data_IF_605078798145
#
_entry.id   IF_605078798145
#
_cell.length_a   1.000
_cell.length_b   1.000
_cell.length_c   1.000
_cell.angle_alpha   90.00
_cell.angle_beta   90.00
_cell.angle_gamma   90.00
#
_symmetry.space_group_name_H-M   'P 1'
#
loop_
_entity.id
_entity.type
_entity.pdbx_description
1 polymer ?
#
# COMPACT_ATOMS: atom_id res chain seq x y z
N UNK A 1 -3.65 13.10 -1.45
CA UNK A 1 -2.96 12.54 -2.58
C UNK A 1 -3.29 11.40 -2.84
N UNK A 2 -3.66 10.90 -4.11
CA UNK A 2 -3.89 9.47 -4.08
C UNK A 2 -2.26 9.02 -4.47
N UNK A 3 -2.45 7.77 -3.43
CA UNK A 3 -0.69 6.65 -4.18
C UNK A 3 -1.21 5.31 -3.89
N UNK A 4 -0.81 4.52 -4.97
CA UNK A 4 -0.96 3.00 -5.05
C UNK A 4 0.39 2.87 -4.47
N UNK A 5 0.03 1.72 -3.42
CA UNK A 5 1.46 0.91 -3.24
C UNK A 5 0.88 -0.08 -3.79
N UNK A 6 2.08 -0.90 -4.08
CA UNK A 6 2.26 -2.48 -4.78
C UNK A 6 3.80 -2.93 -3.81
N UNK A 7 3.21 -4.20 -2.68
CA UNK A 7 4.16 -4.62 -1.86
C UNK A 7 3.91 -6.28 -2.59
N UNK A 8 5.67 -6.76 -2.81
CA UNK A 8 5.72 -8.32 -2.66
C UNK A 8 6.22 -8.74 -1.07
N UNK A 9 5.82 -9.48 -0.88
CA UNK A 9 5.99 -9.98 0.86
C UNK A 9 6.43 -11.70 0.91
N UNK A 10 7.49 -12.03 0.98
CA UNK A 10 8.28 -13.19 1.03
C UNK A 10 8.40 -13.66 2.38
N UNK A 11 8.40 -15.30 2.34
CA UNK A 11 8.39 -16.05 3.94
C UNK A 11 10.02 -15.85 3.62
N UNK A 12 11.25 -16.11 4.56
CA UNK A 12 12.38 -16.06 4.85
C UNK A 12 12.49 -17.54 4.94
N UNK A 13 13.54 -18.36 4.47
CA UNK A 13 13.42 -20.07 4.54
C UNK A 13 13.46 -20.20 5.89
N UNK A 14 14.12 -19.24 7.03
CA UNK A 14 14.32 -19.41 8.68
C UNK A 14 13.50 -18.76 9.40
N UNK A 15 12.13 -18.22 8.62
CA UNK A 15 11.09 -18.25 9.52
C UNK A 15 10.10 -19.15 9.93
N UNK A 16 9.19 -19.37 10.15
CA UNK A 16 8.57 -19.90 10.85
C UNK A 16 6.84 -19.79 9.99
N UNK A 17 6.02 -20.59 9.21
CA UNK A 17 4.64 -19.88 9.13
C UNK A 17 3.97 -19.27 10.17
N UNK A 18 3.65 -19.68 11.77
CA UNK A 18 3.80 -19.35 12.80
C UNK A 18 3.74 -17.75 12.74
N UNK A 19 5.42 -17.36 12.72
CA UNK A 19 6.10 -15.94 12.62
C UNK A 19 5.63 -15.19 11.87
N UNK A 20 5.72 -15.69 10.36
CA UNK A 20 5.11 -15.17 9.32
C UNK A 20 4.03 -14.31 9.32
N UNK A 21 2.95 -15.52 9.04
CA UNK A 21 1.35 -14.91 9.16
C UNK A 21 0.77 -14.19 10.30
N UNK A 22 1.58 -14.99 11.74
CA UNK A 22 1.69 -14.19 12.47
C UNK A 22 1.85 -12.66 12.45
N UNK A 23 2.54 -11.92 11.92
CA UNK A 23 2.96 -10.50 11.50
C UNK A 23 2.25 -10.13 10.22
N UNK A 24 1.65 -10.94 9.49
CA UNK A 24 0.93 -10.72 8.36
C UNK A 24 -0.36 -10.17 8.67
N UNK A 25 -1.13 -11.51 9.67
CA UNK A 25 -2.61 -10.83 10.32
C UNK A 25 -2.55 -9.65 11.00
N UNK A 26 -1.45 -9.20 11.64
CA UNK A 26 -1.53 -7.68 12.36
C UNK A 26 -1.41 -6.65 11.53
N UNK A 27 -0.62 -6.72 10.09
CA UNK A 27 -0.69 -6.11 9.26
C UNK A 27 -2.30 -6.14 8.65
N UNK A 28 -2.61 -7.05 8.12
CA UNK A 28 -4.08 -7.19 7.72
C UNK A 28 -5.09 -6.57 8.38
N UNK A 29 -4.97 -6.77 10.16
CA UNK A 29 -6.13 -6.00 10.80
C UNK A 29 -5.90 -4.27 10.62
N UNK A 30 -4.35 -4.20 10.62
CA UNK A 30 -3.86 -2.51 10.50
C UNK A 30 -5.00 -1.83 9.52
N UNK A 31 -4.11 -2.65 8.24
CA UNK A 31 -4.96 -2.64 7.12
C UNK A 31 -6.47 -2.29 6.76
N UNK A 32 -6.93 -2.94 7.43
CA UNK A 32 -8.09 -2.83 7.20
C UNK A 32 -9.08 -2.21 8.45
N UNK A 33 -8.24 -1.87 9.19
CA UNK A 33 -8.49 -0.62 9.60
C UNK A 33 -8.93 0.80 9.42
N UNK A 34 -7.56 1.22 8.55
CA UNK A 34 -7.10 1.70 7.62
C UNK A 34 -8.61 2.24 6.74
N UNK A 35 -8.74 0.97 5.89
CA UNK A 35 -9.72 1.06 5.02
C UNK A 35 -11.27 1.75 5.54
N UNK A 36 -11.43 0.97 7.09
CA UNK A 36 -12.32 1.84 7.66
C UNK A 36 -12.33 3.32 8.24
N UNK A 37 -11.03 3.64 8.23
CA UNK A 37 -10.78 5.01 8.46
C UNK A 37 -10.78 5.83 7.04
N UNK A 38 -10.50 5.30 6.08
CA UNK A 38 -11.16 5.99 4.48
C UNK A 38 -9.02 6.45 4.57
N UNK A 39 -8.18 5.83 4.86
CA UNK A 39 -6.88 6.31 4.94
C UNK A 39 -6.69 5.18 3.84
N UNK A 40 -7.24 4.29 3.43
CA UNK A 40 -7.06 3.11 2.67
C UNK A 40 -8.37 3.28 1.55
N UNK A 41 -8.51 3.77 0.46
CA UNK A 41 -9.59 3.61 -0.54
C UNK A 41 -9.66 2.14 -0.95
N UNK A 42 -8.77 1.57 -1.03
CA UNK A 42 -9.10 -0.30 -1.38
C UNK A 42 -7.80 -1.00 -1.63
N UNK A 43 -8.02 -2.05 -1.23
CA UNK A 43 -6.46 -3.28 -0.70
C UNK A 43 -7.37 -4.41 -1.39
N UNK A 44 -6.56 -4.92 -1.86
CA UNK A 44 -6.54 -6.59 -2.87
C UNK A 44 -5.42 -7.22 -2.56
N UNK A 45 -5.45 -8.33 -1.94
CA UNK A 45 -4.41 -9.52 -2.19
C UNK A 45 -4.56 -10.29 -4.02
N UNK A 46 -3.36 -10.00 -4.64
CA UNK A 46 -3.27 -10.52 -5.56
C UNK A 46 -3.23 -12.14 -5.59
N UNK A 47 -4.20 -12.34 -6.18
CA UNK A 47 -4.45 -14.18 -6.57
C UNK A 47 -3.11 -14.84 -7.14
N UNK A 48 -2.71 -15.93 -6.10
CA UNK A 48 -1.82 -17.07 -6.74
C UNK A 48 -0.56 -15.97 -6.39
N UNK A 49 -0.28 -14.86 -5.90
CA UNK A 49 1.35 -14.09 -5.56
C UNK A 49 1.23 -13.74 -4.44
N UNK A 50 2.16 -13.78 -3.40
CA UNK A 50 2.62 -13.30 -2.55
C UNK A 50 2.64 -11.50 -2.63
N UNK A 51 1.54 -11.01 -3.42
CA UNK A 51 1.64 -9.65 -3.32
C UNK A 51 0.73 -8.94 -2.95
N UNK A 52 0.61 -7.66 -2.30
CA UNK A 52 -0.47 -7.18 -2.22
C UNK A 52 -0.97 -5.45 -3.04
N UNK A 53 -2.03 -4.82 -3.52
CA UNK A 53 -2.26 -3.94 -3.91
C UNK A 53 -2.77 -3.41 -2.75
N UNK A 54 -2.64 -1.66 -2.74
CA UNK A 54 -3.60 -0.39 -2.25
C UNK A 54 -3.76 0.43 -2.95
N UNK A 55 -4.51 1.49 -2.81
CA UNK A 55 -4.63 2.17 -3.01
C UNK A 55 -4.72 3.61 -1.71
N UNK A 56 -4.04 4.31 -1.77
CA UNK A 56 -3.53 5.15 -0.22
C UNK A 56 -4.31 6.49 -0.10
N UNK A 57 -5.26 7.43 0.51
CA UNK A 57 -5.66 8.84 0.74
C UNK A 57 -4.79 9.45 1.55
N UNK A 58 -3.87 10.32 1.75
CA UNK A 58 -2.86 10.72 2.51
C UNK A 58 -2.94 12.23 1.95
N UNK A 59 -2.76 13.28 2.76
CA UNK A 59 -2.32 14.22 2.68
C UNK A 59 -1.13 15.00 1.99
N UNK A 60 0.10 14.16 2.39
CA UNK A 60 1.31 14.43 1.72
C UNK A 60 1.97 13.27 1.37
N UNK A 61 3.25 13.48 0.89
CA UNK A 61 3.94 12.26 1.13
C UNK A 61 4.96 11.76 2.54
N UNK A 62 4.91 12.83 2.98
CA UNK A 62 5.29 12.71 4.58
C UNK A 62 4.55 12.29 5.74
N UNK A 63 3.14 12.06 5.01
CA UNK A 63 2.34 11.67 5.44
C UNK A 63 1.98 9.97 5.20
N UNK A 64 2.51 9.75 3.60
CA UNK A 64 2.22 8.06 3.47
C UNK A 64 3.50 7.42 4.63
N UNK A 65 4.85 8.54 4.21
CA UNK A 65 5.98 7.50 4.54
C UNK A 65 5.84 7.36 6.50
N UNK A 66 4.98 7.92 7.57
CA UNK A 66 4.80 8.28 8.57
C UNK A 66 3.42 6.94 8.26
N UNK A 67 2.39 6.95 7.58
CA UNK A 67 1.79 6.02 7.82
C UNK A 67 2.23 4.27 8.03
N UNK A 68 3.13 3.97 6.23
CA UNK A 68 4.03 3.05 6.28
C UNK A 68 4.99 2.55 7.41
N UNK A 69 5.28 3.43 8.17
CA UNK A 69 6.22 3.34 9.78
C UNK A 69 5.45 2.35 10.64
N UNK A 70 4.12 3.02 10.76
CA UNK A 70 2.94 2.67 11.56
C UNK A 70 2.56 0.80 11.44
N UNK A 71 2.91 0.64 9.92
CA UNK A 71 2.15 -0.54 9.83
C UNK A 71 2.99 -1.70 10.60
N UNK A 72 2.13 -2.79 10.79
CA UNK A 72 3.26 -3.68 11.76
C UNK A 72 4.37 -4.44 11.26
N UNK A 73 4.30 -4.30 9.71
CA UNK A 73 5.54 -5.24 9.12
C UNK A 73 6.80 -3.94 9.21
N UNK A 74 6.40 -3.03 9.45
CA UNK A 74 7.69 -1.99 9.33
C UNK A 74 7.94 -1.46 10.94
N UNK A 75 7.08 -1.37 11.65
CA UNK A 75 6.90 -0.87 13.57
C UNK A 75 7.73 -2.19 14.20
N UNK A 76 7.43 -3.44 13.61
CA UNK A 76 7.67 -4.52 14.36
C UNK A 76 9.28 -4.93 13.91
N UNK A 77 9.63 -4.69 13.01
CA UNK A 77 11.12 -4.66 12.87
C UNK A 77 11.37 -5.56 11.40
N UNK A 78 10.15 -6.04 10.49
CA UNK A 78 9.66 -7.07 9.80
C UNK A 78 9.89 -6.31 8.41
N UNK A 79 10.41 -5.25 8.15
CA UNK A 79 10.86 -4.71 6.31
C UNK A 79 11.34 -5.85 5.90
N UNK A 80 12.44 -6.14 6.22
CA UNK A 80 12.94 -7.37 5.05
C UNK A 80 12.27 -8.34 4.78
N UNK A 81 10.90 -8.57 4.77
CA UNK A 81 9.41 -9.35 4.29
C UNK A 81 9.16 -8.94 3.21
N UNK A 82 8.93 -7.58 3.38
CA UNK A 82 8.64 -6.69 2.20
C UNK A 82 10.02 -6.37 1.05
N UNK A 83 10.29 -7.31 0.36
CA UNK A 83 11.07 -7.33 -1.03
C UNK A 83 11.27 -6.44 -1.57
N UNK A 84 9.99 -6.21 -2.17
CA UNK A 84 9.53 -4.91 -3.49
C UNK A 84 8.42 -4.18 -2.89
N UNK A 85 8.81 -2.95 -3.19
CA UNK A 85 7.88 -2.16 -2.23
C UNK A 85 7.81 -1.16 -3.36
N UNK A 86 6.89 -0.86 -3.89
CA UNK A 86 6.26 0.38 -5.57
C UNK A 86 5.97 1.25 -4.80
N UNK A 87 5.91 2.42 -4.51
CA UNK A 87 4.53 3.68 -4.49
C UNK A 87 4.56 4.60 -5.91
N UNK A 88 3.52 4.68 -6.39
CA UNK A 88 3.02 5.55 -7.57
C UNK A 88 2.11 6.67 -6.88
N UNK A 89 2.22 7.63 -7.07
CA UNK A 89 1.75 8.70 -6.99
C UNK A 89 0.16 9.10 -8.09
N UNK A 90 -0.44 8.79 -7.72
CA UNK A 90 -1.93 9.33 -8.56
C UNK A 90 -2.58 10.28 -8.23
N UNK A 91 -2.98 11.20 -9.36
CA UNK A 91 -3.55 12.10 -9.92
C UNK A 91 -5.13 11.80 -10.08
N UNK A 92 -6.12 12.53 -9.56
CA UNK A 92 -7.72 12.01 -10.20
C UNK A 92 -7.51 12.41 -11.85
N UNK A 93 -8.02 11.65 -12.62
CA UNK A 93 -8.49 10.96 -13.86
C UNK A 93 -9.30 12.27 -14.19
N UNK A 94 -10.12 12.35 -13.73
CA UNK A 94 -11.31 13.73 -13.73
C UNK A 94 -10.29 15.53 -14.27
N UNK A 95 -9.04 15.10 -13.60
CA UNK A 95 -8.73 16.37 -13.65
C UNK A 95 -7.49 16.19 -15.26
N UNK A 96 -7.48 15.43 -15.80
CA UNK A 96 -6.63 14.20 -16.37
C UNK A 96 -7.64 15.19 -17.92
N UNK A 97 -8.96 14.48 -17.32
CA UNK A 97 -10.28 14.88 -18.64
C UNK A 97 -10.16 16.09 -18.70
N UNK A 98 -10.06 16.65 -18.07
CA UNK A 98 -10.29 18.50 -18.62
C UNK A 98 -9.10 19.15 -19.22
N UNK A 99 -7.94 18.74 -18.70
CA UNK A 99 -6.40 19.33 -19.24
C UNK A 99 -6.54 19.05 -20.85
N UNK A 100 -7.38 17.17 -21.19
CA UNK A 100 -7.44 17.06 -22.46
C UNK A 100 -8.17 17.51 -23.70
N UNK A 101 -8.98 18.95 -23.10
CA UNK A 101 -10.02 19.85 -23.46
C UNK A 101 -9.40 20.53 -24.09
N UNK A 102 -8.59 20.82 -23.13
CA UNK A 102 -7.13 21.97 -23.86
C UNK A 102 -6.48 21.82 -24.55
N UNK A 103 -6.07 20.49 -24.61
CA UNK A 103 -4.69 19.54 -25.46
C UNK A 103 -5.65 19.55 -26.68
N UNK A 104 -6.67 19.50 -26.58
CA UNK A 104 -7.34 19.31 -28.17
C UNK A 104 -7.80 20.09 -28.85
N UNK A 105 -7.03 21.59 -28.33
CA UNK A 105 -7.19 22.93 -29.16
C UNK A 105 -6.09 23.20 -29.92
N UNK A 106 -4.60 22.42 -30.17
CA UNK A 106 -4.09 22.71 -30.52
C UNK A 106 -2.83 23.89 -29.96
#
# INVERSE_FOLDING_TARGET
>A
MLFMLKAYISKPANVSNKEFYGVWVQEAEAALAAVKAGAIRGIWKVAGRPEVIAILDVPSADDLDRAIHQLPIWRLGYSHIATDLQITALRPYENWAEDLKELAKG
#
